data_IF_677221002588
#
_entry.id   IF_677221002588
#
_cell.length_a   1.000
_cell.length_b   1.000
_cell.length_c   1.000
_cell.angle_alpha   90.00
_cell.angle_beta   90.00
_cell.angle_gamma   90.00
#
_symmetry.space_group_name_H-M   'P 1'
#
loop_
_entity.id
_entity.type
_entity.pdbx_description
1 polymer ?
#
# COMPACT_ATOMS: atom_id res chain seq x y z
N UNK A 1 31.24 22.17 25.07
CA UNK A 1 30.31 21.06 25.95
C UNK A 1 29.04 21.42 25.38
N UNK A 2 28.71 21.20 23.98
CA UNK A 2 27.06 21.57 23.46
C UNK A 2 26.29 20.07 24.12
N UNK A 3 25.22 20.54 25.01
CA UNK A 3 24.35 19.85 25.81
C UNK A 3 23.20 19.28 24.77
N UNK A 4 23.46 17.70 24.67
CA UNK A 4 22.54 16.60 23.63
C UNK A 4 21.12 17.21 24.08
N UNK A 5 20.02 17.83 23.57
CA UNK A 5 18.68 18.24 23.91
C UNK A 5 18.39 16.72 23.20
N UNK A 6 18.32 15.65 24.04
CA UNK A 6 17.30 14.85 23.78
C UNK A 6 16.57 15.41 22.67
N UNK A 7 16.24 14.93 21.72
CA UNK A 7 15.01 15.33 20.85
C UNK A 7 13.57 14.25 21.05
N UNK A 8 13.01 14.92 21.46
CA UNK A 8 12.02 13.66 21.81
C UNK A 8 11.04 13.47 20.48
N UNK A 9 11.44 12.03 19.86
CA UNK A 9 11.17 11.29 18.68
C UNK A 9 9.74 10.60 18.88
N UNK A 10 8.80 11.00 18.06
CA UNK A 10 7.34 10.41 18.11
C UNK A 10 7.08 9.30 17.36
N UNK A 11 8.08 9.50 15.74
CA UNK A 11 8.17 8.44 14.76
C UNK A 11 9.43 8.17 13.89
N UNK A 12 9.90 7.22 13.97
CA UNK A 12 11.02 7.09 12.75
C UNK A 12 10.80 6.33 11.79
N UNK A 13 11.10 6.66 10.50
CA UNK A 13 11.35 5.36 9.34
C UNK A 13 11.38 5.57 8.07
N UNK A 14 11.27 5.24 7.28
CA UNK A 14 11.68 5.12 5.93
C UNK A 14 10.37 5.47 4.87
N UNK A 15 10.62 6.86 3.99
CA UNK A 15 9.16 7.30 3.14
C UNK A 15 9.87 7.68 1.98
N UNK A 16 9.12 7.65 1.30
CA UNK A 16 9.80 7.89 -0.31
C UNK A 16 8.97 9.69 -0.85
N UNK A 17 10.21 10.56 -0.75
CA UNK A 17 9.15 12.16 -0.97
C UNK A 17 9.75 12.34 -1.93
N UNK A 18 8.53 13.27 -2.86
CA UNK A 18 8.94 13.93 -3.92
C UNK A 18 9.78 14.71 -3.83
N UNK A 19 10.97 15.31 -4.62
CA UNK A 19 11.56 16.62 -4.91
C UNK A 19 10.55 18.06 -5.52
N UNK A 20 10.81 19.04 -4.80
CA UNK A 20 10.14 20.25 -5.05
C UNK A 20 10.37 20.73 -6.33
N UNK A 21 11.58 21.30 -6.37
CA UNK A 21 12.58 21.77 -7.87
C UNK A 21 12.44 20.64 -8.68
N UNK A 22 13.35 19.48 -8.18
CA UNK A 22 12.75 18.48 -9.63
C UNK A 22 11.98 17.60 -8.94
N UNK A 23 11.02 17.49 -9.65
CA UNK A 23 9.48 16.39 -9.03
C UNK A 23 9.80 14.54 -9.04
N UNK A 24 11.33 14.00 -8.45
CA UNK A 24 11.84 12.90 -8.77
C UNK A 24 11.19 12.57 -7.15
N UNK A 25 11.26 10.91 -7.27
CA UNK A 25 10.63 10.50 -5.98
C UNK A 25 12.24 10.40 -5.37
N UNK A 26 12.31 10.01 -3.95
CA UNK A 26 13.92 9.63 -3.45
C UNK A 26 13.49 8.92 -2.08
N UNK A 27 14.00 7.58 -1.27
CA UNK A 27 13.60 7.58 -0.53
C UNK A 27 14.51 8.25 0.67
N UNK A 28 13.97 8.80 2.01
CA UNK A 28 14.47 9.36 2.94
C UNK A 28 14.47 9.14 4.24
N UNK A 29 15.02 8.61 5.15
CA UNK A 29 14.84 8.52 6.73
C UNK A 29 13.59 9.48 7.35
N UNK A 30 13.03 9.59 7.83
CA UNK A 30 12.26 10.47 8.06
C UNK A 30 11.97 10.57 10.01
N UNK A 31 11.66 11.55 10.52
CA UNK A 31 12.16 11.79 12.32
C UNK A 31 11.21 12.69 11.87
N UNK A 32 10.00 12.17 12.85
CA UNK A 32 8.91 13.17 13.27
C UNK A 32 8.78 13.93 14.88
N UNK A 33 9.41 14.72 14.94
CA UNK A 33 9.02 15.41 16.45
C UNK A 33 7.91 16.39 16.58
N UNK A 34 7.76 16.85 17.89
CA UNK A 34 6.19 17.32 18.56
C UNK A 34 6.04 18.65 16.97
N UNK A 35 7.17 19.35 16.88
CA UNK A 35 7.05 20.48 16.11
C UNK A 35 7.64 20.40 14.51
N UNK A 36 8.08 19.24 14.23
CA UNK A 36 8.58 19.11 12.44
C UNK A 36 8.52 17.93 12.50
N UNK A 37 8.73 17.79 11.02
CA UNK A 37 9.25 16.72 10.56
C UNK A 37 10.27 16.63 10.06
N UNK A 38 11.59 15.85 10.30
CA UNK A 38 12.70 15.56 9.54
C UNK A 38 13.24 14.77 8.86
N UNK A 39 13.97 15.06 7.44
CA UNK A 39 14.15 14.35 7.07
C UNK A 39 15.80 14.21 6.43
N UNK A 40 16.20 12.95 6.40
CA UNK A 40 17.83 12.27 6.01
C UNK A 40 17.83 11.75 5.19
N UNK A 41 19.64 11.96 4.19
CA UNK A 41 19.60 11.31 3.23
C UNK A 41 20.34 9.67 4.27
N UNK A 42 20.22 8.79 3.96
CA UNK A 42 20.13 7.78 4.78
C UNK A 42 21.56 6.49 3.67
N UNK A 43 22.87 6.97 3.68
CA UNK A 43 24.19 5.97 3.41
C UNK A 43 24.48 5.38 4.41
N UNK A 44 24.53 4.26 4.50
CA UNK A 44 25.39 3.31 4.97
C UNK A 44 25.80 3.54 6.23
N UNK A 45 24.41 3.17 6.83
CA UNK A 45 23.93 3.38 8.42
C UNK A 45 24.58 4.51 9.48
N UNK A 46 24.87 5.92 8.85
CA UNK A 46 24.99 6.46 9.52
C UNK A 46 23.99 7.96 9.12
N UNK A 47 22.93 7.82 10.26
CA UNK A 47 21.81 8.33 10.43
C UNK A 47 22.41 10.31 9.91
N UNK A 48 23.52 10.48 10.58
CA UNK A 48 23.51 11.97 10.75
C UNK A 48 24.86 12.38 9.47
N UNK A 49 24.78 11.71 8.21
CA UNK A 49 25.48 12.29 7.39
C UNK A 49 24.82 13.45 6.08
N UNK A 50 24.19 13.90 7.01
CA UNK A 50 23.14 15.22 6.13
C UNK A 50 21.59 15.40 6.65
N UNK A 51 20.90 16.26 7.33
CA UNK A 51 20.09 16.63 7.18
C UNK A 51 19.55 17.18 5.97
N UNK A 52 18.66 16.61 5.52
CA UNK A 52 18.20 17.24 3.89
C UNK A 52 17.42 18.46 4.11
N UNK A 53 16.53 18.19 4.94
CA UNK A 53 15.74 19.30 5.33
C UNK A 53 14.92 19.09 6.16
N UNK A 54 13.34 20.19 6.47
CA UNK A 54 12.33 19.84 7.09
C UNK A 54 11.30 20.36 7.12
N UNK A 55 10.55 20.06 7.70
CA UNK A 55 8.76 20.50 7.55
C UNK A 55 7.62 20.89 8.69
N UNK A 56 7.84 22.23 8.66
CA UNK A 56 7.44 22.76 10.11
C UNK A 56 5.89 22.21 9.95
N UNK A 57 5.49 21.75 10.90
CA UNK A 57 3.99 20.97 11.49
C UNK A 57 2.80 22.25 11.66
N UNK A 58 3.42 23.21 12.43
CA UNK A 58 2.39 24.32 12.61
C UNK A 58 1.56 25.15 11.59
N UNK A 59 0.41 24.52 11.81
CA UNK A 59 -0.90 24.94 10.68
C UNK A 59 -0.51 24.15 9.31
N UNK A 60 0.20 23.46 9.59
CA UNK A 60 0.18 22.20 8.36
C UNK A 60 -1.41 21.57 8.15
N UNK A 61 -1.50 21.35 6.48
CA UNK A 61 -2.78 20.18 6.68
C UNK A 61 -2.23 19.13 5.88
N UNK A 62 -2.97 17.85 6.48
CA UNK A 62 -2.68 16.68 6.07
C UNK A 62 -3.99 16.42 4.75
N UNK A 63 -3.86 15.46 3.99
CA UNK A 63 -4.35 15.07 2.81
C UNK A 63 -4.28 13.71 3.19
N UNK A 64 -4.78 12.89 3.79
CA UNK A 64 -4.55 11.19 3.43
C UNK A 64 -5.36 10.50 3.56
N UNK A 65 -5.68 9.24 2.51
CA UNK A 65 -4.77 9.59 1.66
C UNK A 65 -4.91 10.43 0.17
N UNK A 66 -3.84 10.91 -0.46
CA UNK A 66 -3.68 11.46 -1.68
C UNK A 66 -3.59 10.78 -2.87
N UNK A 67 -4.89 10.75 -3.70
CA UNK A 67 -4.97 9.60 -4.94
C UNK A 67 -4.92 10.00 -6.27
N UNK A 68 -3.92 11.61 -6.50
CA UNK A 68 -4.06 11.85 -7.64
C UNK A 68 -2.61 11.75 -8.31
N UNK A 69 -2.02 10.64 -8.02
CA UNK A 69 -0.70 10.05 -8.31
C UNK A 69 -1.34 8.57 -8.62
N UNK A 70 -1.55 8.13 -9.65
CA UNK A 70 -2.27 6.99 -10.09
C UNK A 70 -1.40 5.63 -9.98
N UNK A 71 -0.20 6.12 -10.43
CA UNK A 71 0.96 4.53 -9.64
C UNK A 71 1.65 4.57 -8.14
N UNK A 72 0.68 5.88 -7.23
CA UNK A 72 1.33 5.69 -5.98
C UNK A 72 0.49 6.19 -5.11
N UNK A 73 -0.30 4.61 -4.91
CA UNK A 73 -1.82 5.28 -4.08
C UNK A 73 -1.70 5.16 -2.40
N UNK A 74 -0.21 4.94 -1.93
CA UNK A 74 0.45 5.21 -1.06
C UNK A 74 0.54 6.46 -0.55
N UNK A 75 0.16 7.10 -0.89
CA UNK A 75 0.27 8.94 -0.83
C UNK A 75 -0.20 9.52 -0.12
N UNK A 76 0.72 10.47 1.20
CA UNK A 76 -0.65 11.55 1.89
C UNK A 76 0.61 12.87 1.08
N UNK A 77 -0.06 14.09 1.72
CA UNK A 77 0.25 15.56 0.90
C UNK A 77 0.09 16.06 1.91
N UNK A 78 1.17 16.57 2.68
CA UNK A 78 1.45 17.66 3.66
C UNK A 78 1.61 18.73 3.18
N UNK A 79 0.25 20.49 3.19
CA UNK A 79 1.04 21.45 3.36
C UNK A 79 0.98 22.00 4.18
N UNK A 80 2.01 22.69 4.06
CA UNK A 80 2.55 24.13 5.27
C UNK A 80 1.60 24.83 5.02
N UNK A 81 1.89 25.89 6.17
CA UNK A 81 1.16 27.31 6.17
C UNK A 81 1.21 28.23 5.56
N UNK A 82 2.39 28.08 4.73
CA UNK A 82 2.86 29.00 3.30
C UNK A 82 2.20 28.18 2.01
N UNK A 83 1.26 27.29 2.07
CA UNK A 83 1.13 26.96 0.91
C UNK A 83 2.09 25.92 -0.04
N UNK A 84 3.33 25.48 0.54
CA UNK A 84 3.58 24.70 0.07
C UNK A 84 3.96 22.83 0.27
N UNK A 85 3.67 22.28 -1.09
CA UNK A 85 3.02 21.15 -0.74
C UNK A 85 4.41 19.93 -0.94
N UNK A 86 4.06 18.94 0.09
CA UNK A 86 4.65 17.93 0.25
C UNK A 86 3.84 16.36 0.07
N UNK A 87 4.91 15.61 -0.70
CA UNK A 87 4.31 14.50 -1.02
C UNK A 87 5.14 13.14 -0.63
N UNK A 88 4.66 12.08 0.40
CA UNK A 88 5.29 11.32 0.99
C UNK A 88 4.72 9.94 0.83
N UNK A 89 5.46 9.23 0.73
CA UNK A 89 4.53 7.94 0.35
C UNK A 89 5.47 6.62 1.38
N UNK A 90 4.42 6.10 1.76
CA UNK A 90 4.57 4.74 3.01
C UNK A 90 4.77 3.73 2.29
N UNK A 91 5.42 2.46 2.77
CA UNK A 91 5.70 1.25 2.46
C UNK A 91 3.97 0.30 2.48
N UNK A 92 3.48 1.00 3.22
CA UNK A 92 1.91 0.38 3.19
C UNK A 92 0.75 1.30 3.52
N UNK A 93 -0.26 0.84 3.35
CA UNK A 93 -1.51 1.48 3.96
C UNK A 93 -1.74 2.38 5.06
N UNK A 94 -1.17 0.74 5.76
CA UNK A 94 -1.48 1.10 7.31
C UNK A 94 -0.17 1.84 7.87
N UNK A 95 1.00 1.93 7.63
CA UNK A 95 1.84 2.57 7.49
C UNK A 95 1.65 4.13 7.34
N UNK A 96 0.94 4.02 5.79
CA UNK A 96 0.26 5.62 6.10
C UNK A 96 -0.62 6.19 6.63
N UNK A 97 -1.36 5.40 6.86
CA UNK A 97 -2.37 5.95 7.97
C UNK A 97 -2.04 5.76 9.05
N UNK A 98 -0.58 5.55 9.89
CA UNK A 98 -0.30 5.80 11.51
C UNK A 98 1.10 7.00 11.15
N UNK A 99 1.39 7.31 9.80
CA UNK A 99 1.89 8.43 10.19
C UNK A 99 1.19 9.75 9.56
N UNK A 100 0.58 9.62 9.13
CA UNK A 100 -0.60 10.44 8.97
C UNK A 100 -1.47 10.54 10.02
N UNK A 101 -1.57 9.76 11.46
CA UNK A 101 -1.93 9.93 12.36
C UNK A 101 -1.13 10.84 13.15
N UNK A 102 -0.31 10.26 13.39
CA UNK A 102 1.35 10.54 14.35
C UNK A 102 1.14 12.59 13.54
N UNK A 103 1.69 12.48 12.61
CA UNK A 103 1.57 14.03 12.29
C UNK A 103 0.81 15.03 13.03
N UNK A 104 -0.86 14.16 12.57
CA UNK A 104 -2.26 15.47 12.79
C UNK A 104 -1.83 15.24 14.20
N UNK A 105 -1.80 14.19 15.09
CA UNK A 105 -1.30 14.57 16.35
C UNK A 105 -0.52 15.36 16.80
N UNK A 106 0.29 15.57 16.60
CA UNK A 106 1.74 16.82 16.62
C UNK A 106 1.14 17.40 16.31
N UNK A 107 0.64 18.04 15.19
CA UNK A 107 -0.14 19.48 14.68
C UNK A 107 -0.69 19.95 15.40
N UNK A 108 -2.23 19.05 15.92
CA UNK A 108 -3.65 19.34 17.14
C UNK A 108 -2.38 19.80 18.61
N UNK A 109 -1.67 18.98 18.66
CA UNK A 109 -0.68 19.70 20.02
C UNK A 109 0.10 20.71 19.97
N UNK A 110 0.41 21.32 18.85
CA UNK A 110 0.68 22.74 18.72
C UNK A 110 0.00 23.72 18.56
N UNK A 111 -1.58 23.11 18.31
CA UNK A 111 -2.53 24.68 18.18
C UNK A 111 -2.84 24.80 19.62
N UNK A 112 -3.20 23.83 20.62
CA UNK A 112 -3.60 23.84 21.71
C UNK A 112 -3.02 24.34 22.49
N UNK A 113 -1.33 24.92 22.33
CA UNK A 113 -0.40 25.18 22.84
C UNK A 113 -0.58 26.68 22.99
N UNK A 114 -1.16 27.31 21.89
CA UNK A 114 -1.65 28.91 21.55
C UNK A 114 -2.70 29.39 21.79
N UNK A 115 -3.97 28.40 22.67
CA UNK A 115 -4.89 29.85 22.23
C UNK A 115 -5.78 28.51 23.16
N UNK A 116 -6.41 28.95 24.49
CA UNK A 116 -7.80 28.84 25.26
C UNK A 116 -8.70 29.21 24.65
N UNK A 117 -10.22 28.58 24.11
CA UNK A 117 -11.10 29.10 23.51
C UNK A 117 -11.06 29.04 21.77
N UNK A 118 -11.80 28.71 21.13
CA UNK A 118 -13.19 28.05 21.50
C UNK A 118 -13.69 26.56 20.37
N UNK A 119 -15.07 26.05 21.34
CA UNK A 119 -16.02 25.24 21.07
C UNK A 119 -16.46 25.26 19.69
N UNK A 120 -16.38 24.29 18.73
CA UNK A 120 -17.10 24.37 17.25
C UNK A 120 -17.44 23.05 17.19
N UNK A 121 -18.44 22.54 17.65
CA UNK A 121 -19.56 21.14 17.20
C UNK A 121 -19.38 20.98 15.62
N UNK A 122 -18.88 19.74 14.72
CA UNK A 122 -19.69 19.64 13.57
C UNK A 122 -21.01 19.07 13.94
N UNK A 123 -22.04 20.29 13.05
CA UNK A 123 -23.57 19.05 12.44
C UNK A 123 -23.55 18.32 11.72
N UNK A 124 -24.10 17.55 11.76
CA UNK A 124 -24.21 16.67 10.55
C UNK A 124 -25.33 17.13 9.74
N UNK A 125 -25.40 17.04 8.09
CA UNK A 125 -26.02 17.09 6.73
C UNK A 125 -25.58 16.58 6.14
N UNK A 126 -25.66 16.21 5.14
CA UNK A 126 -26.93 15.95 3.97
C UNK A 126 -26.57 14.93 3.29
N UNK A 127 -27.07 14.36 2.97
CA UNK A 127 -26.90 13.06 1.39
C UNK A 127 -27.76 14.06 0.31
N UNK A 128 -26.82 13.92 -0.38
CA UNK A 128 -27.09 14.32 -1.84
C UNK A 128 -26.28 13.04 -2.91
N UNK A 129 -27.18 12.37 -3.48
CA UNK A 129 -26.83 11.52 -4.56
C UNK A 129 -26.42 12.51 -5.26
N UNK A 130 -25.37 12.58 -5.85
CA UNK A 130 -24.77 13.18 -6.87
C UNK A 130 -25.25 12.19 -8.23
N UNK A 131 -25.29 12.93 -9.30
CA UNK A 131 -25.64 12.13 -10.67
C UNK A 131 -24.57 10.86 -10.61
N UNK A 132 -24.64 9.67 -10.83
CA UNK A 132 -23.78 8.75 -10.83
C UNK A 132 -23.87 8.42 -12.34
N UNK A 133 -22.55 8.66 -12.90
CA UNK A 133 -22.18 8.29 -14.75
C UNK A 133 -22.28 6.37 -14.30
N UNK A 134 -22.96 5.80 -14.89
CA UNK A 134 -22.74 4.21 -14.60
C UNK A 134 -21.48 3.78 -15.38
N UNK A 135 -21.38 4.34 -16.80
CA UNK A 135 -20.35 4.18 -17.32
C UNK A 135 -19.26 4.23 -16.35
N UNK A 136 -18.82 5.35 -15.94
CA UNK A 136 -17.65 5.56 -14.70
C UNK A 136 -17.61 5.00 -13.82
N UNK A 137 -18.34 4.34 -13.44
CA UNK A 137 -19.14 3.07 -12.51
C UNK A 137 -18.00 2.03 -13.03
N UNK A 138 -18.06 1.35 -13.93
CA UNK A 138 -18.22 0.50 -14.30
C UNK A 138 -16.44 0.08 -14.97
N UNK A 139 -15.89 1.71 -15.36
CA UNK A 139 -14.57 2.26 -15.80
C UNK A 139 -13.77 1.91 -14.38
N UNK A 140 -14.51 2.24 -13.15
CA UNK A 140 -13.56 2.22 -11.68
C UNK A 140 -13.79 0.27 -11.40
N UNK A 141 -14.67 -0.11 -11.70
CA UNK A 141 -15.18 -1.60 -11.38
C UNK A 141 -14.03 -2.67 -12.10
N UNK A 142 -13.42 -2.00 -13.49
CA UNK A 142 -12.40 -2.57 -14.34
C UNK A 142 -11.33 -2.38 -14.07
N UNK A 143 -11.02 -1.15 -13.25
CA UNK A 143 -9.42 -0.86 -12.74
C UNK A 143 -8.51 -1.90 -12.22
N UNK A 144 -7.64 -1.81 -12.31
CA UNK A 144 -6.79 -3.00 -12.12
C UNK A 144 -6.08 -3.17 -10.94
N UNK A 145 -6.43 -1.85 -10.19
CA UNK A 145 -5.64 -1.53 -8.41
C UNK A 145 -6.87 -1.33 -7.51
N UNK A 146 -7.79 -0.72 -7.90
CA UNK A 146 -8.79 0.17 -7.08
C UNK A 146 -9.94 -1.00 -7.30
N UNK A 147 -10.27 -1.67 -8.91
CA UNK A 147 -11.45 -2.16 -9.26
C UNK A 147 -11.68 -3.32 -8.59
N UNK A 148 -12.90 -4.12 -8.80
CA UNK A 148 -13.58 -4.99 -7.98
C UNK A 148 -12.47 -6.51 -8.31
N UNK A 149 -11.62 -6.73 -7.43
CA UNK A 149 -10.95 -8.32 -7.65
C UNK A 149 -11.80 -9.33 -8.09
N UNK A 150 -11.82 -10.29 -9.35
CA UNK A 150 -12.23 -11.34 -10.16
C UNK A 150 -11.40 -11.92 -9.38
N UNK A 151 -12.09 -13.04 -8.72
CA UNK A 151 -11.85 -14.50 -8.16
C UNK A 151 -12.28 -15.99 -8.80
N UNK A 152 -11.67 -17.18 -9.07
CA UNK A 152 -12.59 -17.89 -8.49
C UNK A 152 -13.54 -18.57 -7.39
N UNK A 153 -15.00 -18.90 -7.51
CA UNK A 153 -15.32 -19.27 -6.44
C UNK A 153 -15.70 -20.41 -6.90
N UNK A 154 -15.72 -21.40 -5.57
CA UNK A 154 -16.65 -23.13 -5.46
C UNK A 154 -17.53 -22.50 -5.06
N UNK A 155 -18.72 -23.43 -5.87
CA UNK A 155 -19.97 -23.45 -5.23
C UNK A 155 -20.32 -25.05 -5.33
N UNK A 156 -21.47 -25.51 -4.60
CA UNK A 156 -22.16 -26.91 -4.81
C UNK A 156 -21.19 -28.01 -5.69
N UNK A 157 -19.70 -27.84 -5.94
CA UNK A 157 -18.65 -28.76 -6.80
C UNK A 157 -18.42 -28.27 -8.32
N UNK A 158 -19.55 -27.06 -8.50
CA UNK A 158 -19.02 -26.46 -9.62
C UNK A 158 -17.99 -25.03 -9.11
N UNK A 159 -17.41 -24.45 -10.35
CA UNK A 159 -16.00 -24.04 -10.13
C UNK A 159 -16.80 -22.45 -11.16
N UNK A 160 -16.86 -21.25 -10.47
CA UNK A 160 -17.08 -20.66 -11.12
C UNK A 160 -15.68 -19.72 -10.94
N UNK A 161 -15.48 -19.03 -12.89
CA UNK A 161 -14.18 -18.66 -12.91
C UNK A 161 -14.15 -16.81 -12.82
N UNK A 162 -13.41 -15.80 -12.89
CA UNK A 162 -13.66 -14.62 -13.06
C UNK A 162 -14.72 -13.81 -12.73
N UNK A 163 -15.43 -14.19 -11.22
CA UNK A 163 -16.38 -14.05 -10.44
C UNK A 163 -16.29 -13.09 -9.09
N UNK A 164 -17.23 -12.50 -8.86
CA UNK A 164 -17.58 -11.93 -7.55
C UNK A 164 -18.53 -11.89 -7.04
N UNK A 165 -18.17 -11.83 -5.54
CA UNK A 165 -19.51 -12.02 -4.71
C UNK A 165 -20.84 -10.79 -4.80
N UNK A 166 -21.99 -10.82 -4.49
CA UNK A 166 -22.49 -9.62 -4.38
C UNK A 166 -22.67 -8.64 -3.08
N UNK A 167 -21.93 -9.20 -1.80
CA UNK A 167 -21.69 -8.46 -0.96
C UNK A 167 -19.97 -7.77 -1.27
N UNK A 168 -18.94 -8.37 -1.90
CA UNK A 168 -17.97 -7.65 -2.66
C UNK A 168 -18.25 -6.66 -3.71
N UNK A 169 -19.29 -6.18 -3.80
CA UNK A 169 -19.88 -5.12 -4.85
C UNK A 169 -20.29 -3.96 -3.97
N UNK A 170 -21.31 -4.56 -2.98
CA UNK A 170 -21.65 -3.45 -1.88
C UNK A 170 -20.46 -2.87 -1.64
N UNK A 171 -19.75 -3.96 -0.77
CA UNK A 171 -18.17 -3.63 0.20
C UNK A 171 -17.45 -2.19 -0.69
N UNK A 172 -17.60 -3.16 -2.27
CA UNK A 172 -16.65 -2.09 -2.99
C UNK A 172 -17.09 -0.70 -3.26
N UNK A 173 -18.52 -0.64 -3.85
CA UNK A 173 -19.65 0.71 -3.86
C UNK A 173 -19.48 1.78 -2.66
N UNK A 174 -19.45 1.39 -1.42
CA UNK A 174 -19.19 1.80 -0.26
C UNK A 174 -17.60 2.27 0.05
N UNK A 175 -17.15 1.44 -0.36
CA UNK A 175 -15.65 2.03 0.53
C UNK A 175 -14.77 2.58 -1.35
N UNK A 176 -15.29 2.51 -2.23
CA UNK A 176 -14.93 3.51 -3.11
C UNK A 176 -16.05 5.25 -2.94
N UNK A 177 -16.48 5.70 -2.17
CA UNK A 177 -17.64 6.57 -1.31
C UNK A 177 -18.15 6.82 -2.78
N UNK A 178 -18.81 5.79 -3.56
CA UNK A 178 -19.60 6.19 -4.61
C UNK A 178 -21.39 6.23 -4.23
N UNK A 179 -21.35 5.65 -2.84
CA UNK A 179 -22.48 5.40 -2.52
C UNK A 179 -22.18 5.49 -1.16
N UNK A 180 -23.05 5.89 0.06
CA UNK A 180 -22.75 6.20 1.29
C UNK A 180 -23.71 5.15 2.38
N UNK A 181 -24.26 4.67 1.61
CA UNK A 181 -25.43 3.49 2.65
C UNK A 181 -24.83 1.77 1.68
N UNK A 182 -25.17 0.69 2.57
CA UNK A 182 -25.18 -0.38 2.15
C UNK A 182 -26.47 -0.54 0.75
N UNK A 183 -28.09 0.20 1.35
CA UNK A 183 -29.01 0.23 0.58
C UNK A 183 -28.69 0.64 -0.88
N UNK A 184 -28.19 1.77 -0.78
CA UNK A 184 -27.64 2.78 -1.70
C UNK A 184 -26.93 2.10 -2.71
N UNK A 185 -25.78 0.92 -2.02
CA UNK A 185 -25.11 0.12 -2.94
C UNK A 185 -25.80 -0.69 -3.76
N UNK A 186 -26.79 -1.45 -2.93
CA UNK A 186 -27.53 -2.44 -3.89
C UNK A 186 -28.54 -1.25 -4.74
N UNK A 187 -29.22 -0.38 -4.40
CA UNK A 187 -29.76 -0.11 -5.84
C UNK A 187 -28.82 0.62 -6.94
N UNK A 188 -27.10 0.49 -6.53
CA UNK A 188 -26.72 0.97 -7.82
C UNK A 188 -26.10 0.42 -8.38
N UNK A 189 -25.85 -1.23 -8.10
CA UNK A 189 -25.97 -2.45 -8.04
C UNK A 189 -26.84 -2.76 -8.92
N UNK A 190 -27.97 -2.88 -8.71
CA UNK A 190 -29.18 -3.36 -9.38
C UNK A 190 -29.48 -2.70 -10.53
N UNK A 191 -28.90 -1.28 -10.56
CA UNK A 191 -29.07 -0.72 -11.85
C UNK A 191 -27.99 -0.81 -12.69
N UNK A 192 -26.82 -1.38 -12.18
CA UNK A 192 -25.41 -1.92 -13.12
C UNK A 192 -25.93 -3.34 -13.90
N UNK A 193 -26.41 -3.93 -13.18
CA UNK A 193 -27.21 -5.23 -13.47
C UNK A 193 -28.60 -5.32 -14.70
N UNK A 194 -29.31 -4.15 -14.22
CA UNK A 194 -30.24 -3.98 -15.20
C UNK A 194 -29.94 -3.31 -16.53
N UNK A 195 -28.72 -2.37 -16.19
CA UNK A 195 -28.15 -1.98 -17.74
C UNK A 195 -27.04 -3.00 -18.38
N UNK A 196 -27.02 -4.67 -17.95
CA UNK A 196 -26.34 -5.31 -18.49
C UNK A 196 -24.82 -5.02 -18.35
N UNK A 197 -24.39 -4.47 -17.05
CA UNK A 197 -23.06 -4.00 -17.17
C UNK A 197 -22.67 -5.21 -16.24
N UNK A 198 -23.94 -5.95 -15.43
CA UNK A 198 -23.03 -6.89 -14.48
C UNK A 198 -24.08 -7.95 -15.04
N UNK A 199 -23.56 -9.54 -15.02
CA UNK A 199 -24.79 -10.58 -15.43
C UNK A 199 -24.64 -11.30 -13.75
N UNK A 200 -26.15 -11.78 -13.71
CA UNK A 200 -25.86 -13.44 -12.40
C UNK A 200 -24.82 -14.60 -12.62
N UNK A 201 -23.94 -15.18 -11.72
CA UNK A 201 -23.50 -16.60 -12.52
C UNK A 201 -23.62 -17.41 -11.53
N UNK A 202 -23.76 -17.13 -10.30
CA UNK A 202 -24.24 -18.40 -8.75
C UNK A 202 -25.74 -18.68 -9.19
N UNK A 203 -25.87 -19.65 -8.58
CA UNK A 203 -27.43 -20.25 -8.70
C UNK A 203 -28.56 -19.13 -7.84
N UNK A 204 -27.72 -18.83 -6.74
CA UNK A 204 -28.41 -18.16 -5.71
C UNK A 204 -28.88 -16.71 -6.27
N UNK A 205 -28.20 -16.25 -6.65
CA UNK A 205 -28.23 -15.09 -7.56
C UNK A 205 -29.01 -15.23 -8.67
N UNK A 206 -28.84 -16.17 -9.53
CA UNK A 206 -29.20 -16.62 -11.07
C UNK A 206 -31.23 -16.66 -10.51
N UNK A 207 -31.18 -17.43 -9.23
CA UNK A 207 -32.63 -17.88 -8.56
C UNK A 207 -33.49 -16.20 -8.02
N UNK A 208 -32.78 -15.69 -7.37
CA UNK A 208 -32.95 -13.77 -7.40
C UNK A 208 -33.60 -13.26 -8.67
N UNK A 209 -33.33 -13.76 -9.53
CA UNK A 209 -33.07 -13.05 -10.36
C UNK A 209 -34.65 -13.26 -10.87
N UNK A 210 -34.92 -14.59 -10.66
CA UNK A 210 -36.31 -15.04 -11.42
C UNK A 210 -37.30 -15.44 -10.71
N UNK A 211 -37.03 -15.23 -9.58
CA UNK A 211 -37.98 -14.39 -7.91
C UNK A 211 -37.80 -12.92 -7.88
N UNK A 212 -37.32 -12.15 -7.68
CA UNK A 212 -37.57 -10.74 -7.59
C UNK A 212 -38.35 -9.73 -8.34
N UNK A 213 -39.51 -9.25 -7.81
CA UNK A 213 -39.96 -7.69 -8.70
C UNK A 213 -39.06 -6.82 -9.11
N UNK A 214 -39.48 -5.89 -9.89
CA UNK A 214 -38.33 -4.92 -10.38
C UNK A 214 -37.04 -4.04 -9.61
N UNK A 215 -37.34 -4.24 -8.43
CA UNK A 215 -36.46 -3.54 -7.45
C UNK A 215 -35.72 -3.89 -6.55
N UNK A 216 -35.16 -5.11 -6.47
CA UNK A 216 -34.57 -5.98 -5.50
C UNK A 216 -34.00 -7.29 -6.38
N UNK A 217 -33.59 -6.88 -7.59
CA UNK A 217 -32.59 -7.96 -8.37
C UNK A 217 -31.33 -8.30 -8.28
N UNK A 218 -30.27 -7.43 -7.21
CA UNK A 218 -29.23 -7.79 -6.84
C UNK A 218 -28.98 -7.55 -5.03
N UNK A 219 -28.10 -8.82 -4.94
CA UNK A 219 -27.93 -9.51 -3.55
C UNK A 219 -27.04 -8.89 -3.03
N UNK A 220 -26.99 -8.28 -1.78
CA UNK A 220 -25.94 -7.85 -0.93
C UNK A 220 -25.62 -9.42 -0.13
N UNK A 221 -25.11 -10.53 -0.92
CA UNK A 221 -24.67 -11.85 -0.33
C UNK A 221 -23.39 -12.16 -0.86
N UNK A 222 -22.48 -12.84 0.08
CA UNK A 222 -21.45 -13.57 0.02
C UNK A 222 -21.48 -14.75 -0.71
N UNK A 223 -22.66 -15.75 -1.24
CA UNK A 223 -22.82 -16.76 -2.12
C UNK A 223 -23.65 -16.59 -3.32
N UNK A 224 -23.70 -15.31 -3.27
CA UNK A 224 -24.79 -14.57 -4.39
C UNK A 224 -23.41 -14.10 -5.43
N UNK A 225 -23.01 -14.74 -6.67
CA UNK A 225 -22.14 -14.82 -7.58
C UNK A 225 -22.60 -13.83 -8.91
N UNK A 226 -21.52 -13.03 -9.04
CA UNK A 226 -21.58 -11.71 -10.22
C UNK A 226 -20.61 -11.67 -11.10
N UNK A 227 -20.91 -11.62 -12.63
CA UNK A 227 -19.55 -11.04 -13.28
C UNK A 227 -19.77 -10.25 -14.17
N UNK A 228 -18.74 -9.48 -15.07
CA UNK A 228 -18.73 -8.31 -16.13
C UNK A 228 -19.35 -9.07 -17.25
N UNK A 229 -20.44 -8.21 -18.24
CA UNK A 229 -21.16 -8.59 -18.89
C UNK A 229 -19.85 -9.42 -20.57
N UNK A 230 -20.15 -10.08 -21.62
CA UNK A 230 -19.34 -10.24 -22.36
C UNK A 230 -19.21 -9.28 -23.53
N UNK A 231 -19.89 -8.47 -23.23
CA UNK A 231 -20.00 -7.46 -24.78
C UNK A 231 -18.97 -6.39 -24.44
N UNK A 232 -18.33 -6.31 -23.39
CA UNK A 232 -16.89 -5.21 -22.72
C UNK A 232 -15.77 -5.85 -23.05
N UNK A 233 -15.87 -7.19 -23.70
CA UNK A 233 -14.44 -8.02 -23.70
C UNK A 233 -13.23 -7.43 -24.81
N UNK A 234 -13.91 -6.45 -25.68
CA UNK A 234 -13.02 -5.81 -26.74
C UNK A 234 -12.56 -4.11 -26.55
N UNK A 235 -11.91 -4.24 -25.58
CA UNK A 235 -11.19 -3.54 -24.75
C UNK A 235 -9.82 -3.87 -24.16
N UNK A 236 -9.01 -4.27 -24.89
CA UNK A 236 -7.82 -4.51 -24.22
C UNK A 236 -7.61 -6.23 -24.14
N UNK A 237 -8.27 -7.19 -24.80
CA UNK A 237 -7.27 -8.68 -24.74
C UNK A 237 -6.46 -8.42 -24.82
N UNK A 238 -5.25 -8.51 -23.83
CA UNK A 238 -3.97 -8.94 -23.61
C UNK A 238 -4.36 -10.52 -23.70
N UNK A 239 -3.71 -11.28 -24.61
CA UNK A 239 -3.57 -12.67 -24.51
C UNK A 239 -2.84 -12.93 -23.53
N UNK A 240 -3.05 -13.89 -22.67
CA UNK A 240 -2.36 -14.28 -21.58
C UNK A 240 -1.35 -15.09 -21.69
N UNK A 241 -0.34 -14.23 -22.30
CA UNK A 241 1.05 -15.09 -22.35
C UNK A 241 1.57 -15.48 -20.87
N UNK A 242 1.25 -16.78 -20.28
CA UNK A 242 1.92 -17.25 -19.25
C UNK A 242 3.38 -16.87 -18.88
N UNK A 243 3.89 -15.83 -18.73
CA UNK A 243 4.92 -15.71 -18.40
C UNK A 243 5.21 -16.11 -16.74
N UNK A 244 6.51 -17.20 -17.06
CA UNK A 244 7.11 -17.18 -15.32
C UNK A 244 6.97 -16.16 -14.42
N UNK A 245 7.47 -15.00 -15.03
CA UNK A 245 7.37 -13.85 -13.48
C UNK A 245 5.57 -13.63 -13.74
N UNK A 246 4.64 -14.14 -14.26
CA UNK A 246 2.87 -13.38 -13.59
C UNK A 246 3.27 -14.52 -12.52
N UNK A 247 2.98 -15.79 -12.52
CA UNK A 247 3.50 -16.85 -11.91
C UNK A 247 3.86 -16.72 -10.49
N UNK A 248 5.01 -16.21 -10.54
CA UNK A 248 6.00 -15.99 -9.30
C UNK A 248 5.31 -14.47 -8.69
N UNK A 249 4.18 -13.51 -9.39
CA UNK A 249 3.75 -12.37 -8.61
C UNK A 249 2.38 -12.80 -7.92
N UNK A 250 2.06 -13.82 -8.61
CA UNK A 250 0.99 -14.28 -7.78
C UNK A 250 0.52 -14.42 -6.22
N UNK A 251 1.62 -14.94 -5.53
CA UNK A 251 1.18 -14.82 -4.52
C UNK A 251 0.75 -14.06 -3.49
N UNK A 252 0.22 -14.29 -2.46
CA UNK A 252 -0.10 -13.96 -1.77
C UNK A 252 0.67 -12.64 -0.49
N UNK A 253 0.44 -11.42 -0.66
CA UNK A 253 1.34 -10.87 0.06
C UNK A 253 1.34 -10.83 1.48
N UNK A 254 2.02 -11.06 2.49
CA UNK A 254 2.06 -11.60 3.68
C UNK A 254 2.96 -10.24 4.40
N UNK A 255 3.97 -9.78 4.05
CA UNK A 255 4.78 -8.50 4.53
C UNK A 255 5.53 -7.82 3.12
N UNK A 256 5.43 -6.19 3.61
CA UNK A 256 5.88 -5.25 2.82
C UNK A 256 6.49 -4.29 3.78
N UNK A 257 7.61 -3.74 3.32
CA UNK A 257 8.69 -2.43 3.84
C UNK A 257 9.71 -2.12 3.38
N UNK A 258 10.28 -0.92 3.25
CA UNK A 258 11.91 -0.45 2.83
C UNK A 258 12.90 -0.85 4.14
N UNK A 259 13.68 -1.68 3.24
CA UNK A 259 14.77 -2.43 3.86
C UNK A 259 15.65 -1.77 2.74
N UNK A 260 17.00 -2.02 3.41
CA UNK A 260 18.34 -1.80 2.69
C UNK A 260 18.90 -2.71 1.98
N UNK A 261 19.28 -2.66 0.78
CA UNK A 261 20.32 -4.05 0.22
C UNK A 261 21.54 -4.16 -0.18
N UNK A 262 22.31 -4.30 0.03
CA UNK A 262 23.75 -4.64 -0.44
C UNK A 262 23.26 -5.00 -2.22
N UNK A 263 24.13 -4.31 -2.93
CA UNK A 263 24.24 -4.84 -4.27
C UNK A 263 24.98 -5.66 -4.63
N UNK A 264 24.86 -6.58 -5.41
CA UNK A 264 25.55 -8.13 -5.67
C UNK A 264 27.13 -7.54 -6.40
N UNK A 265 27.35 -6.43 -7.87
CA UNK A 265 28.59 -5.99 -8.08
C UNK A 265 28.78 -4.95 -7.51
N UNK A 266 28.63 -3.61 -7.24
CA UNK A 266 29.32 -2.71 -6.90
C UNK A 266 29.36 -2.76 -5.31
N UNK A 267 28.51 -3.53 -4.65
CA UNK A 267 28.11 -3.36 -2.99
C UNK A 267 27.92 -2.67 -2.46
N UNK A 268 26.75 -1.62 -2.91
CA UNK A 268 26.10 -0.28 -2.50
C UNK A 268 24.88 -0.32 -1.85
N UNK A 269 24.94 0.17 -0.72
CA UNK A 269 23.65 -0.09 -0.18
C UNK A 269 22.24 0.87 -1.12
N UNK A 270 21.08 0.29 -1.10
CA UNK A 270 20.33 0.97 -1.37
C UNK A 270 18.81 0.86 -0.82
N UNK A 271 17.89 1.58 -0.56
CA UNK A 271 16.39 1.33 0.10
C UNK A 271 15.87 0.81 -1.30
N UNK A 272 15.28 -0.40 -0.74
CA UNK A 272 14.00 -1.35 -1.89
C UNK A 272 13.14 -1.51 -0.80
N UNK A 273 11.63 -1.30 -1.58
CA UNK A 273 10.65 -2.13 -1.63
C UNK A 273 11.00 -3.20 -1.34
N UNK A 274 10.54 -4.05 -0.13
CA UNK A 274 10.55 -5.56 -0.05
C UNK A 274 9.32 -5.86 0.32
N UNK A 275 8.17 -7.15 -1.18
CA UNK A 275 7.66 -7.67 -0.88
C UNK A 275 7.42 -9.22 -0.64
N UNK A 276 7.42 -9.96 0.50
CA UNK A 276 7.19 -10.93 0.70
C UNK A 276 5.61 -11.37 0.26
N UNK A 277 5.63 -12.79 -0.33
CA UNK A 277 4.55 -13.17 -1.02
C UNK A 277 4.53 -15.22 -0.73
N UNK A 278 3.48 -15.35 -0.10
CA UNK A 278 3.58 -16.93 -0.01
C UNK A 278 2.45 -17.49 -1.38
N UNK A 279 2.64 -19.03 -1.44
CA UNK A 279 1.78 -19.36 -2.57
C UNK A 279 1.48 -18.72 -3.83
N UNK A 280 2.98 -18.78 -5.14
CA UNK A 280 4.25 -19.33 -3.97
C UNK A 280 5.02 -18.28 -3.61
N UNK A 281 5.93 -19.17 -2.86
CA UNK A 281 6.86 -18.37 -2.13
C UNK A 281 8.14 -17.62 -2.71
N UNK A 282 8.06 -16.11 -2.76
CA UNK A 282 8.61 -15.21 -3.04
C UNK A 282 8.95 -14.41 -2.04
N UNK A 283 10.01 -13.34 -3.08
CA UNK A 283 10.75 -12.20 -2.12
C UNK A 283 11.29 -11.59 -3.37
N UNK A 284 10.20 -10.54 -3.28
CA UNK A 284 10.62 -9.46 -4.07
C UNK A 284 10.86 -8.20 -4.14
N UNK A 285 11.59 -7.61 -4.71
CA UNK A 285 12.17 -6.00 -4.11
C UNK A 285 12.04 -5.07 -5.45
N UNK A 286 11.91 -3.79 -5.50
CA UNK A 286 11.42 -2.67 -6.32
C UNK A 286 11.94 -1.89 -6.02
N UNK A 287 12.27 -0.47 -7.15
CA UNK A 287 13.13 0.60 -6.81
C UNK A 287 11.87 1.83 -6.04
N UNK A 288 11.77 2.25 -5.26
CA UNK A 288 10.78 2.84 -4.75
C UNK A 288 10.80 4.33 -4.92
N UNK A 289 11.79 4.66 -6.04
CA UNK A 289 11.73 5.88 -6.53
C UNK A 289 11.34 5.77 -7.91
N UNK A 290 11.21 4.82 -8.86
CA UNK A 290 10.61 4.80 -10.00
C UNK A 290 9.13 4.79 -9.32
N UNK A 291 8.15 5.08 -10.94
CA UNK A 291 6.80 4.58 -11.05
C UNK A 291 6.65 3.30 -11.77
N UNK A 292 7.42 2.55 -11.92
CA UNK A 292 7.59 1.36 -12.14
C UNK A 292 6.90 0.36 -11.45
N UNK A 293 6.00 -0.49 -11.61
CA UNK A 293 5.16 -1.29 -10.56
C UNK A 293 6.02 -3.00 -10.69
N UNK A 294 7.19 -2.88 -11.31
CA UNK A 294 8.08 -4.42 -12.08
C UNK A 294 9.30 -4.16 -11.25
N UNK A 295 9.42 -5.49 -10.54
CA UNK A 295 10.48 -6.05 -9.68
C UNK A 295 11.73 -5.16 -10.04
N UNK A 296 12.38 -4.92 -9.45
CA UNK A 296 14.18 -4.75 -9.87
C UNK A 296 14.99 -6.37 -9.59
N UNK A 297 14.27 -6.94 -9.19
CA UNK A 297 14.70 -8.50 -8.73
C UNK A 297 13.54 -9.48 -7.81
N UNK A 298 13.86 -10.81 -7.54
CA UNK A 298 13.10 -11.62 -6.96
C UNK A 298 14.27 -13.03 -6.55
N UNK A 299 13.58 -13.65 -5.86
CA UNK A 299 13.78 -14.84 -5.51
C UNK A 299 12.90 -16.14 -5.16
N UNK A 300 13.02 -17.14 -4.95
CA UNK A 300 12.30 -18.32 -4.52
C UNK A 300 12.64 -18.29 -3.22
N UNK A 301 11.84 -18.81 -2.01
CA UNK A 301 11.96 -18.64 -1.39
C UNK A 301 12.63 -20.37 -0.96
N UNK A 302 11.78 -21.23 -1.25
CA UNK A 302 12.09 -22.75 -1.27
C UNK A 302 13.17 -22.86 -1.30
N UNK A 303 13.93 -23.66 -0.29
CA UNK A 303 15.43 -24.28 0.42
C UNK A 303 16.40 -22.91 0.28
N UNK A 304 15.65 -21.37 0.64
CA UNK A 304 16.95 -20.72 1.30
C UNK A 304 17.26 -20.82 2.42
N UNK A 305 18.47 -20.27 2.77
CA UNK A 305 18.89 -20.27 4.14
C UNK A 305 18.88 -18.97 4.87
N UNK A 306 18.27 -18.92 5.82
CA UNK A 306 18.09 -17.31 6.63
C UNK A 306 19.20 -17.20 7.50
N UNK A 307 19.61 -16.35 8.09
CA UNK A 307 20.60 -16.06 8.99
C UNK A 307 20.55 -14.53 9.75
N UNK A 308 20.57 -14.68 10.98
CA UNK A 308 20.74 -13.10 11.25
C UNK A 308 22.27 -13.06 11.64
N UNK A 309 22.63 -11.67 11.10
CA UNK A 309 23.96 -11.26 11.29
C UNK A 309 24.08 -10.60 12.55
N UNK A 310 24.60 -10.85 13.54
CA UNK A 310 25.88 -10.08 14.94
C UNK A 310 26.23 -9.25 14.94
N UNK A 311 25.69 -7.99 15.65
CA UNK A 311 26.38 -6.71 15.73
C UNK A 311 28.07 -6.34 16.03
N UNK A 312 29.06 -7.76 15.97
CA UNK A 312 30.23 -7.64 16.90
C UNK A 312 31.20 -7.75 15.45
N UNK A 313 30.81 -6.33 14.94
CA UNK A 313 31.71 -6.06 13.60
C UNK A 313 31.20 -5.90 12.46
N UNK A 314 31.96 -5.63 11.17
CA UNK A 314 31.16 -5.85 9.73
C UNK A 314 30.90 -7.29 9.30
N UNK A 315 30.25 -8.25 9.34
CA UNK A 315 30.28 -9.68 8.21
C UNK A 315 31.09 -9.37 7.32
N UNK A 316 31.41 -10.63 7.23
CA UNK A 316 32.40 -11.19 5.83
C UNK A 316 31.19 -11.04 4.83
N UNK A 317 31.70 -9.91 3.73
CA UNK A 317 31.21 -9.99 2.61
C UNK A 317 30.00 -8.64 2.74
N UNK A 318 30.13 -8.17 3.40
CA UNK A 318 29.36 -6.88 3.91
C UNK A 318 30.31 -5.93 3.75
N UNK A 319 30.41 -4.84 2.63
CA UNK A 319 30.92 -4.07 2.12
C UNK A 319 30.57 -2.69 2.97
N UNK A 320 31.20 -1.58 3.33
CA UNK A 320 30.95 -0.45 3.56
C UNK A 320 30.33 -0.14 5.55
N UNK A 321 30.65 0.78 6.31
CA UNK A 321 30.70 1.05 7.80
C UNK A 321 28.84 0.51 8.10
N UNK A 322 28.40 -0.23 7.42
CA UNK A 322 26.78 -0.76 7.58
C UNK A 322 27.13 -1.98 8.70
N UNK A 323 26.43 -1.34 9.95
CA UNK A 323 26.37 -1.97 11.38
C UNK A 323 24.47 -2.12 12.03
N UNK A 324 24.51 -2.97 12.78
CA UNK A 324 23.16 -2.81 13.24
C UNK A 324 21.73 -3.67 12.39
N UNK A 325 21.15 -4.22 13.23
CA UNK A 325 20.14 -4.85 12.46
C UNK A 325 20.14 -5.68 10.79
N UNK A 326 21.29 -6.30 10.83
CA UNK A 326 21.80 -7.16 9.23
C UNK A 326 21.52 -8.66 9.46
N UNK A 327 20.95 -9.16 8.60
CA UNK A 327 20.48 -10.48 7.82
C UNK A 327 20.72 -10.57 6.69
N UNK A 328 21.02 -12.25 6.74
CA UNK A 328 21.61 -12.62 5.20
C UNK A 328 20.64 -13.76 4.74
N UNK A 329 20.12 -13.49 3.52
CA UNK A 329 19.65 -14.59 2.91
C UNK A 329 20.64 -15.67 1.94
N UNK A 330 20.63 -16.44 1.57
CA UNK A 330 21.38 -17.61 0.37
C UNK A 330 20.59 -18.47 -0.56
N UNK A 331 20.50 -18.10 -1.20
CA UNK A 331 19.01 -18.89 -2.29
C UNK A 331 19.93 -20.20 -2.35
N UNK A 332 18.92 -21.26 -3.06
CA UNK A 332 19.49 -22.12 -3.37
C UNK A 332 20.35 -22.23 -4.61
N UNK A 333 20.21 -21.65 -5.40
CA UNK A 333 21.66 -21.26 -6.36
C UNK A 333 23.27 -20.53 -5.78
N UNK A 334 22.93 -20.29 -4.08
CA UNK A 334 24.39 -19.88 -3.57
C UNK A 334 24.34 -18.67 -3.63
N UNK A 335 23.20 -17.73 -3.56
CA UNK A 335 23.79 -16.40 -4.05
C UNK A 335 23.28 -15.55 -2.76
N UNK A 336 24.18 -15.04 -2.41
CA UNK A 336 24.44 -14.51 -1.02
C UNK A 336 23.39 -12.90 -1.09
N UNK A 337 22.30 -12.32 -0.22
CA UNK A 337 22.03 -11.60 -0.19
C UNK A 337 22.15 -10.68 0.89
N UNK A 338 22.89 -9.40 1.21
CA UNK A 338 22.82 -8.85 2.56
C UNK A 338 21.38 -7.56 2.62
N UNK A 339 20.92 -7.64 3.43
CA UNK A 339 19.79 -6.97 4.19
C UNK A 339 19.91 -5.85 5.78
N UNK A 340 19.30 -5.34 5.46
CA UNK A 340 19.72 -4.80 6.93
C UNK A 340 18.27 -3.47 6.44
N UNK A 341 17.56 -3.62 8.17
CA UNK A 341 16.42 -3.53 8.69
C UNK A 341 16.42 -2.35 9.08
N UNK A 342 15.15 -1.80 9.45
CA UNK A 342 15.42 0.34 9.67
C UNK A 342 15.83 -0.25 11.58
N UNK A 343 14.89 -1.03 12.52
CA UNK A 343 15.00 -1.48 13.44
C UNK A 343 15.76 -2.70 14.00
N UNK A 344 15.66 -3.33 14.98
CA UNK A 344 15.73 -4.43 15.90
C UNK A 344 14.39 -5.77 15.92
N UNK A 345 13.39 -4.82 15.77
CA UNK A 345 12.48 -5.52 16.06
C UNK A 345 11.47 -5.68 13.93
N UNK A 346 11.92 -5.13 13.41
CA UNK A 346 11.51 -5.26 12.09
C UNK A 346 12.55 -5.88 11.77
N UNK A 347 13.83 -6.42 11.73
CA UNK A 347 15.08 -7.10 11.52
C UNK A 347 14.19 -8.72 11.84
N UNK A 348 13.81 -8.62 13.50
CA UNK A 348 13.23 -10.26 13.74
C UNK A 348 11.66 -10.21 12.93
N UNK A 349 10.76 -9.29 12.90
CA UNK A 349 9.56 -9.93 12.01
C UNK A 349 9.86 -10.18 10.71
N UNK A 350 11.01 -9.45 10.48
CA UNK A 350 11.23 -10.36 8.85
C UNK A 350 11.90 -11.22 8.62
N UNK A 351 12.78 -12.24 9.37
CA UNK A 351 13.89 -12.96 9.37
C UNK A 351 12.20 -14.37 10.06
N UNK A 352 11.26 -14.20 10.46
CA UNK A 352 10.29 -14.72 11.11
C UNK A 352 9.34 -15.35 10.33
N UNK A 353 9.13 -13.93 9.76
CA UNK A 353 8.12 -14.36 8.64
C UNK A 353 8.83 -14.94 7.07
N UNK A 354 10.07 -14.61 6.72
CA UNK A 354 11.17 -15.31 6.13
C UNK A 354 10.55 -16.57 5.85
N UNK A 355 11.63 -16.97 7.15
CA UNK A 355 11.01 -18.33 7.77
C UNK A 355 10.21 -19.16 7.48
N UNK A 356 9.28 -18.67 7.84
CA UNK A 356 7.72 -19.48 7.32
C UNK A 356 7.69 -20.01 6.21
N UNK A 357 8.28 -19.42 5.67
CA UNK A 357 8.18 -19.72 3.65
C UNK A 357 9.23 -20.56 3.21
N UNK A 358 10.46 -20.66 3.76
CA UNK A 358 12.02 -21.21 3.06
C UNK A 358 11.61 -23.12 2.97
#
# INVERSE_FOLDING_TARGET
>A
MDTDKQVNILREGFLVKRGHVVQNWKARWFVLTPDKLLYYKYEGSKRDSCQRGKILLKDCVITCPFLEYENRPLVMKLQTKHGVDHYLEACSREERDEWAADINAAVNNLQTTNGKSKTDKPDPAESQLNNISLSKVLDSMYDVHSGIKLSNHVEQGSTYSNCFSGSAVVDWLVFMQLVLTRVEAVTLASALLEEGFLRTVGQKSVEALRTAGLSAQFMDDSTALYSFSDSLKKRGSVKAETSLSAVELSGKVIKRGYLLKQGHRRKNWKVRLFVLRSEPAFLHYYDPTKDDISPVGGFSLRGCLVSSLEDNGVPSGVKGNVQGNLFKIITQTDTHYFIQAPTHQEKMDWLDAIRSQC
#
